data_IF_526515844331
#
_entry.id   IF_526515844331
#
_cell.length_a   1.000
_cell.length_b   1.000
_cell.length_c   1.000
_cell.angle_alpha   90.00
_cell.angle_beta   90.00
_cell.angle_gamma   90.00
#
_symmetry.space_group_name_H-M   'P 1'
#
loop_
_entity.id
_entity.type
_entity.pdbx_description
1 polymer ?
#
# COMPACT_ATOMS: atom_id res chain seq x y z
N UNK A 1 -11.02 -10.30 -9.89
CA UNK A 1 -10.82 -8.96 -9.04
C UNK A 1 -8.91 -8.39 -9.32
N UNK A 2 -8.60 -7.47 -9.71
CA UNK A 2 -7.01 -7.55 -9.93
C UNK A 2 -6.36 -7.51 -8.74
N UNK A 3 -5.53 -7.82 -8.76
CA UNK A 3 -4.45 -8.69 -7.58
C UNK A 3 -3.94 -7.55 -6.60
N UNK A 4 -4.20 -6.97 -5.67
CA UNK A 4 -3.08 -5.95 -5.13
C UNK A 4 -1.91 -6.47 -4.18
N UNK A 5 -0.93 -5.86 -4.82
CA UNK A 5 0.04 -6.62 -4.55
C UNK A 5 1.35 -5.33 -4.22
N UNK A 6 2.22 -5.55 -2.65
CA UNK A 6 3.33 -4.54 -2.91
C UNK A 6 4.53 -5.13 -3.08
N UNK A 7 4.83 -4.18 -4.33
CA UNK A 7 6.31 -4.38 -5.17
C UNK A 7 7.61 -3.99 -4.78
N UNK A 8 7.62 -2.86 -3.25
CA UNK A 8 8.33 -2.43 -2.74
C UNK A 8 7.94 -1.42 -1.93
N UNK A 9 8.94 -1.13 -1.10
CA UNK A 9 8.94 0.08 -0.16
C UNK A 9 10.27 0.99 -0.67
N UNK A 10 10.23 2.14 -0.43
CA UNK A 10 11.56 3.07 -0.73
C UNK A 10 11.34 4.47 0.11
N UNK A 11 12.06 4.91 0.63
CA UNK A 11 12.46 6.36 0.95
C UNK A 11 12.36 7.73 0.08
N UNK A 12 11.64 8.14 0.22
CA UNK A 12 11.37 9.60 -0.62
C UNK A 12 11.42 10.97 0.38
N UNK A 13 11.78 12.40 0.56
CA UNK A 13 11.79 13.03 1.44
C UNK A 13 11.79 12.67 3.01
N UNK A 14 12.37 11.50 2.74
CA UNK A 14 12.70 11.05 4.09
C UNK A 14 11.51 10.59 4.76
N UNK A 15 10.92 9.98 4.14
CA UNK A 15 9.44 9.93 4.67
C UNK A 15 9.05 8.22 3.79
N UNK A 16 8.73 6.64 4.37
CA UNK A 16 8.48 5.31 3.58
C UNK A 16 7.27 6.04 2.70
N UNK A 17 7.34 5.06 1.37
CA UNK A 17 6.64 5.04 0.83
C UNK A 17 6.50 4.22 0.17
N UNK A 18 5.31 3.07 -0.15
CA UNK A 18 5.08 1.60 -0.39
C UNK A 18 4.29 1.70 -2.11
N UNK A 19 5.58 0.87 -2.57
CA UNK A 19 5.17 0.81 -4.31
C UNK A 19 4.08 0.01 -3.80
N UNK A 20 2.64 -0.14 -5.01
CA UNK A 20 1.99 -1.23 -4.84
C UNK A 20 1.17 -1.37 -6.72
N UNK A 21 1.44 -2.56 -7.04
CA UNK A 21 0.67 -2.53 -8.19
C UNK A 21 -0.73 -3.41 -8.05
N UNK A 22 -1.49 -2.96 -9.29
CA UNK A 22 -3.03 -3.73 -9.10
C UNK A 22 -3.39 -3.49 -10.75
N UNK A 23 -3.39 -4.82 -11.27
CA UNK A 23 -3.09 -4.59 -12.71
C UNK A 23 -2.35 -4.47 -13.72
N UNK A 24 -2.42 -3.51 -14.71
CA UNK A 24 -1.34 -2.75 -15.41
C UNK A 24 -0.75 -1.45 -14.73
N UNK A 25 -1.36 -0.85 -13.73
CA UNK A 25 -1.34 0.21 -13.02
C UNK A 25 -0.22 0.15 -11.74
N UNK A 26 0.83 0.80 -11.28
CA UNK A 26 2.03 1.18 -10.22
C UNK A 26 1.52 2.68 -9.88
N UNK A 27 1.66 2.54 -8.44
CA UNK A 27 1.97 4.30 -7.80
C UNK A 27 2.34 3.57 -6.49
N UNK A 28 3.21 4.68 -5.84
CA UNK A 28 3.08 5.09 -4.56
C UNK A 28 2.31 5.02 -3.09
N UNK A 29 2.07 4.56 -2.29
CA UNK A 29 1.15 4.81 -0.94
C UNK A 29 1.76 5.24 0.08
N UNK A 30 1.29 6.20 0.69
CA UNK A 30 1.68 7.44 1.68
C UNK A 30 1.18 6.55 3.23
N UNK A 31 1.76 6.88 4.32
CA UNK A 31 1.15 6.54 5.38
C UNK A 31 0.01 7.66 5.58
N UNK A 32 -1.21 7.05 5.98
CA UNK A 32 -2.77 8.00 6.15
C UNK A 32 -3.01 8.20 5.15
N UNK A 33 -2.65 7.97 3.74
CA UNK A 33 -3.53 7.54 2.37
C UNK A 33 -4.82 6.74 2.37
N UNK A 34 -5.72 7.30 2.02
CA UNK A 34 -6.95 6.80 2.44
C UNK A 34 -7.12 6.43 0.57
N UNK A 35 -8.15 5.15 0.27
CA UNK A 35 -8.45 4.57 -1.02
C UNK A 35 -9.73 5.62 -1.49
N UNK A 36 -9.48 6.27 -2.52
CA UNK A 36 -10.69 7.04 -3.01
C UNK A 36 -10.63 6.46 -4.96
N UNK A 37 -11.88 7.35 -5.40
CA UNK A 37 -11.76 7.20 -6.52
C UNK A 37 -10.75 7.94 -7.66
N UNK A 38 -9.82 8.55 -6.89
CA UNK A 38 -8.86 9.61 -7.09
C UNK A 38 -7.58 8.65 -7.00
N UNK A 39 -7.57 7.42 -5.99
CA UNK A 39 -6.76 6.77 -5.66
C UNK A 39 -6.96 5.06 -6.18
N UNK A 40 -6.61 4.83 -7.80
CA UNK A 40 -7.39 3.33 -7.90
C UNK A 40 -6.68 2.41 -7.10
N UNK A 41 -5.40 2.58 -6.72
CA UNK A 41 -4.68 1.74 -6.75
C UNK A 41 -4.34 1.11 -5.41
N UNK A 42 -5.48 1.87 -4.13
CA UNK A 42 -6.18 1.67 -2.96
C UNK A 42 -7.52 1.51 -3.02
N UNK A 43 -8.06 0.58 -2.97
CA UNK A 43 -9.62 0.21 -3.20
C UNK A 43 -10.47 1.24 -1.78
N UNK A 44 -11.85 1.37 -2.09
CA UNK A 44 -12.64 2.50 -1.03
C UNK A 44 -12.22 1.91 0.26
N UNK A 45 -12.14 2.97 1.18
CA UNK A 45 -13.00 2.40 2.24
C UNK A 45 -11.46 1.37 3.36
N UNK A 46 -10.18 1.35 2.39
CA UNK A 46 -8.68 1.32 2.68
C UNK A 46 -7.76 2.47 3.01
N UNK A 47 -7.05 2.06 4.28
CA UNK A 47 -5.97 3.26 4.34
C UNK A 47 -4.97 2.40 4.98
N UNK A 48 -3.82 3.30 4.81
CA UNK A 48 -2.44 2.87 4.93
C UNK A 48 -2.36 3.44 6.30
N UNK A 49 -2.47 2.57 6.89
CA UNK A 49 -1.90 2.92 8.45
C UNK A 49 -0.55 2.29 8.82
N UNK A 50 0.45 1.93 8.36
CA UNK A 50 1.89 1.79 8.22
C UNK A 50 2.62 1.20 7.27
N UNK A 51 4.03 1.71 7.01
CA UNK A 51 5.27 1.35 5.82
C UNK A 51 6.08 0.80 7.03
N UNK A 52 6.97 -0.14 7.01
CA UNK A 52 8.24 -0.52 7.70
C UNK A 52 8.74 -1.02 6.17
N UNK A 53 10.33 -0.49 5.77
CA UNK A 53 11.02 -0.43 4.78
C UNK A 53 12.29 -0.99 5.30
N UNK A 54 12.16 -1.58 6.73
CA UNK A 54 13.27 -2.61 7.03
C UNK A 54 12.41 -4.21 6.06
N UNK A 55 11.38 -4.32 6.94
CA UNK A 55 10.72 -5.54 6.70
C UNK A 55 9.99 -5.37 5.08
N UNK A 56 10.16 -4.50 4.71
CA UNK A 56 9.64 -4.09 3.25
C UNK A 56 7.81 -4.54 3.13
N UNK A 57 7.24 -3.74 4.03
CA UNK A 57 5.89 -4.32 4.61
C UNK A 57 4.83 -3.08 4.52
N UNK A 58 3.46 -3.68 4.27
CA UNK A 58 2.66 -2.62 4.46
C UNK A 58 1.25 -3.13 4.79
N UNK A 59 1.12 -2.08 6.11
CA UNK A 59 -0.44 -2.42 6.78
C UNK A 59 -1.35 -1.40 6.22
N UNK A 60 -2.74 -2.44 5.80
CA UNK A 60 -3.37 -1.70 5.48
C UNK A 60 -4.46 -1.73 6.37
N UNK A 61 -5.75 -0.78 6.62
CA UNK A 61 -7.10 -0.78 7.25
C UNK A 61 -8.10 -0.66 6.68
N UNK A 62 -8.74 -1.42 6.85
CA UNK A 62 -10.24 -1.28 5.94
C UNK A 62 -11.28 -1.68 7.46
N UNK A 63 -12.01 -0.88 7.57
CA UNK A 63 -13.78 -1.20 8.68
C UNK A 63 -12.73 -1.71 10.03
N UNK A 64 -11.77 -1.50 10.41
CA UNK A 64 -10.94 -1.76 11.81
C UNK A 64 -10.00 -3.02 11.66
N UNK A 65 -10.34 -3.55 10.45
CA UNK A 65 -9.43 -4.91 10.42
C UNK A 65 -7.72 -4.64 9.70
N UNK A 66 -7.00 -4.80 10.12
CA UNK A 66 -5.54 -4.79 9.87
C UNK A 66 -5.15 -5.92 8.61
N UNK A 67 -4.56 -5.76 7.51
CA UNK A 67 -3.78 -6.73 6.58
C UNK A 67 -2.48 -5.97 6.35
N UNK A 68 -1.67 -7.41 6.62
CA UNK A 68 -0.52 -7.08 5.97
C UNK A 68 -0.17 -7.64 4.80
N UNK A 69 0.76 -6.79 3.77
CA UNK A 69 1.33 -6.81 2.71
C UNK A 69 3.06 -7.12 3.08
N UNK A 70 3.61 -8.39 2.16
CA UNK A 70 4.96 -8.01 2.52
C UNK A 70 5.33 -8.32 1.04
N UNK A 71 6.43 -7.91 0.38
CA UNK A 71 7.26 -8.02 -0.82
C UNK A 71 7.50 -9.40 -1.17
N UNK A 72 7.72 -10.11 -0.36
CA UNK A 72 7.61 -11.58 -0.52
C UNK A 72 6.75 -12.49 -0.36
N UNK A 73 5.40 -12.08 -0.62
CA UNK A 73 4.36 -12.97 -0.58
C UNK A 73 3.41 -12.15 -1.46
N UNK A 74 3.99 -12.51 -3.04
CA UNK A 74 3.23 -12.03 -4.30
C UNK A 74 2.79 -13.63 -5.03
#
# INVERSE_FOLDING_TARGET
MPKFQLSGVIQSGGRPEAIVVMGSESDSLRIGQRGSLKTPLLPPGWTVESININSCSLVLKKGGQLHTYDCANS
#
